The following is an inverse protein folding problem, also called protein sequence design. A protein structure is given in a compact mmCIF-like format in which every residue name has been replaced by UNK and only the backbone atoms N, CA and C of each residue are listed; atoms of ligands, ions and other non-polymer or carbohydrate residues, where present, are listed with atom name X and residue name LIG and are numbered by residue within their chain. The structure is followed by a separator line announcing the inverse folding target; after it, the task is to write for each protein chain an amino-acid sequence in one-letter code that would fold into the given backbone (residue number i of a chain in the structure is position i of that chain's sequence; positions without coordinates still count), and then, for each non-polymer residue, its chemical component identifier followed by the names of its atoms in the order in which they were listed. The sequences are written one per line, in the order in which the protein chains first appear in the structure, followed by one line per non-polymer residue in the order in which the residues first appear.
data_IF_355567296185
#
_entry.id   IF_355567296185
#
_cell.length_a   1.000
_cell.length_b   1.000
_cell.length_c   1.000
_cell.angle_alpha   90.00
_cell.angle_beta   90.00
_cell.angle_gamma   90.00
#
_symmetry.space_group_name_H-M   'P 1'
#
loop_
_entity.id
_entity.type
_entity.pdbx_description
1 polymer ?
#
# COMPACT_ATOMS: atom_id res chain seq x y z
N UNK A 1 27.29 0.50 0.26
CA UNK A 1 26.06 0.40 1.14
C UNK A 1 24.88 1.70 0.22
N UNK A 2 23.82 1.37 -0.49
CA UNK A 2 22.79 2.17 -0.34
C UNK A 2 21.73 2.89 0.43
N UNK A 3 21.25 4.05 0.75
CA UNK A 3 21.13 4.93 2.04
C UNK A 3 19.63 3.93 1.59
N UNK A 4 18.75 3.81 2.80
CA UNK A 4 17.31 3.08 2.63
C UNK A 4 16.67 4.55 3.39
N UNK A 5 15.79 5.20 1.85
CA UNK A 5 14.92 5.86 2.12
C UNK A 5 13.85 5.67 2.83
N UNK A 6 13.87 5.86 4.23
CA UNK A 6 13.01 5.77 5.00
C UNK A 6 11.78 6.90 4.99
N UNK A 7 10.67 6.83 4.26
CA UNK A 7 9.78 7.73 4.28
C UNK A 7 9.04 7.67 5.50
N UNK A 8 8.80 8.57 6.21
CA UNK A 8 8.48 8.96 7.51
C UNK A 8 7.09 10.00 6.61
N UNK A 9 5.69 9.58 6.85
CA UNK A 9 4.65 10.26 7.15
C UNK A 9 4.65 10.95 8.33
N UNK A 10 4.54 12.27 7.86
CA UNK A 10 4.14 13.30 9.19
C UNK A 10 2.50 13.40 8.89
N UNK A 11 2.31 12.60 9.34
CA UNK A 11 0.75 13.11 9.33
C UNK A 11 0.80 14.41 10.55
N UNK A 12 0.96 15.97 9.97
CA UNK A 12 1.05 16.76 11.14
C UNK A 12 -0.55 16.52 11.00
N UNK A 13 -0.62 16.53 12.59
CA UNK A 13 -1.85 16.75 13.62
C UNK A 13 -1.95 18.04 13.82
N UNK A 14 -3.26 18.52 12.92
CA UNK A 14 -3.42 20.01 12.97
C UNK A 14 -4.19 19.98 14.37
N UNK A 15 -3.64 20.20 15.56
CA UNK A 15 -3.65 20.95 16.84
C UNK A 15 -4.85 21.94 16.53
N UNK A 16 -5.60 22.45 16.50
CA UNK A 16 -6.00 23.77 17.07
C UNK A 16 -7.46 24.12 15.60
N UNK A 17 -8.22 23.87 16.03
CA UNK A 17 -9.56 23.78 15.53
C UNK A 17 -10.85 24.22 16.82
N UNK A 18 -11.15 25.62 16.84
CA UNK A 18 -12.22 26.53 17.10
C UNK A 18 -12.98 25.54 16.94
N UNK A 19 -14.30 24.98 17.45
CA UNK A 19 -15.11 24.63 17.32
C UNK A 19 -16.12 25.21 15.40
N UNK A 20 -15.91 24.51 14.69
CA UNK A 20 -16.77 25.51 13.69
C UNK A 20 -18.16 25.94 13.74
N UNK A 21 -18.60 27.00 14.10
CA UNK A 21 -19.86 27.78 14.29
C UNK A 21 -20.35 28.30 12.96
N UNK A 22 -21.64 28.00 12.39
CA UNK A 22 -22.28 27.63 11.27
C UNK A 22 -23.28 29.04 12.08
N UNK A 23 -23.89 29.60 10.55
CA UNK A 23 -24.96 30.49 10.61
C UNK A 23 -25.93 30.38 9.51
N UNK A 24 -27.20 31.18 9.82
CA UNK A 24 -28.27 31.23 8.81
C UNK A 24 -27.36 31.97 7.37
N UNK A 25 -27.53 31.66 6.35
CA UNK A 25 -26.87 31.74 4.54
C UNK A 25 -25.82 31.64 4.47
N UNK A 26 -25.12 30.33 5.59
CA UNK A 26 -24.09 29.45 5.13
C UNK A 26 -24.20 28.39 3.84
N UNK A 27 -23.19 28.18 3.24
CA UNK A 27 -23.48 26.83 2.14
C UNK A 27 -22.40 25.96 3.28
N UNK A 28 -23.14 25.01 3.11
CA UNK A 28 -22.69 23.70 3.98
C UNK A 28 -22.92 22.28 2.89
N UNK A 29 -21.80 21.60 3.27
CA UNK A 29 -22.23 20.09 2.85
C UNK A 29 -22.31 19.47 3.82
N UNK A 30 -22.78 18.46 3.55
CA UNK A 30 -23.45 17.41 4.57
C UNK A 30 -23.36 15.71 3.48
N UNK A 31 -22.42 14.97 3.76
CA UNK A 31 -22.39 13.64 3.31
C UNK A 31 -23.29 12.52 3.58
N UNK A 32 -23.66 12.67 4.41
CA UNK A 32 -24.77 11.32 4.81
C UNK A 32 -26.06 11.72 4.26
N UNK A 33 -26.41 12.89 3.76
CA UNK A 33 -27.77 13.59 3.24
C UNK A 33 -27.55 13.66 1.61
N UNK A 34 -26.34 13.96 0.70
CA UNK A 34 -26.21 14.39 -0.04
C UNK A 34 -24.88 14.81 -0.46
N UNK A 35 -24.43 14.89 -1.73
CA UNK A 35 -23.22 14.98 -2.06
C UNK A 35 -23.14 17.08 -2.74
N UNK A 36 -24.50 17.62 -2.65
CA UNK A 36 -24.89 18.59 -2.92
C UNK A 36 -24.56 19.73 -1.97
N UNK A 37 -24.70 21.01 -1.89
CA UNK A 37 -24.16 21.99 -1.08
C UNK A 37 -25.63 22.69 -1.26
N UNK A 38 -26.01 23.02 0.02
CA UNK A 38 -26.99 23.58 0.93
C UNK A 38 -27.04 24.31 1.46
N UNK A 39 -28.16 25.25 1.76
CA UNK A 39 -27.96 26.95 2.18
C UNK A 39 -28.73 26.82 3.16
N UNK A 40 -28.04 26.82 4.73
CA UNK A 40 -28.79 27.04 6.32
C UNK A 40 -29.89 28.30 5.89
N UNK A 41 -31.02 28.14 6.71
CA UNK A 41 -31.77 29.16 7.18
C UNK A 41 -31.88 28.64 8.47
N UNK A 42 -32.55 30.07 9.38
CA UNK A 42 -32.89 30.29 10.53
C UNK A 42 -34.61 29.40 10.78
N UNK A 43 -34.71 28.14 11.57
CA UNK A 43 -36.02 27.61 11.77
C UNK A 43 -36.26 28.31 13.23
N UNK A 44 -37.57 29.32 12.80
CA UNK A 44 -37.94 30.12 13.98
C UNK A 44 -39.44 28.88 14.61
N UNK A 45 -39.25 28.29 14.11
CA UNK A 45 -40.26 27.15 15.26
C UNK A 45 -39.14 26.14 16.62
N UNK A 46 -38.24 26.08 16.10
CA UNK A 46 -37.06 25.07 16.60
C UNK A 46 -35.65 25.57 17.16
N UNK A 47 -35.94 27.02 16.81
CA UNK A 47 -34.77 27.96 17.26
C UNK A 47 -33.28 27.17 16.84
N UNK A 48 -33.27 26.61 15.63
CA UNK A 48 -32.17 25.96 14.86
C UNK A 48 -32.01 26.30 13.62
N UNK A 49 -30.80 26.19 13.67
CA UNK A 49 -30.06 26.02 11.65
C UNK A 49 -30.42 24.40 10.85
N UNK A 50 -31.37 25.20 9.68
CA UNK A 50 -32.03 23.93 8.92
C UNK A 50 -31.46 24.05 7.56
N UNK A 51 -31.45 23.25 6.97
CA UNK A 51 -31.96 23.16 5.22
C UNK A 51 -32.83 21.74 4.49
N UNK A 52 -33.41 22.29 3.53
CA UNK A 52 -34.63 21.60 3.03
C UNK A 52 -34.00 20.02 2.13
N UNK A 53 -33.92 19.19 1.59
CA UNK A 53 -34.01 18.30 0.92
C UNK A 53 -34.76 17.47 0.46
N UNK A 54 -35.20 17.56 -0.75
CA UNK A 54 -36.49 16.28 -1.22
C UNK A 54 -37.89 16.76 -0.06
N UNK A 55 -38.21 17.75 0.18
CA UNK A 55 -38.99 17.96 1.59
C UNK A 55 -39.02 17.73 2.52
N UNK A 56 -38.57 17.15 3.02
CA UNK A 56 -37.62 17.00 4.20
C UNK A 56 -36.62 18.08 5.08
N UNK A 57 -36.65 18.79 6.18
CA UNK A 57 -35.89 19.58 7.19
C UNK A 57 -34.83 18.63 7.87
N UNK A 58 -33.55 19.09 7.96
CA UNK A 58 -32.95 18.74 8.78
C UNK A 58 -32.09 19.85 10.09
N UNK A 59 -32.18 19.26 11.03
CA UNK A 59 -32.09 20.41 11.80
C UNK A 59 -30.89 20.22 12.52
N UNK A 60 -30.26 21.39 13.13
CA UNK A 60 -29.01 21.64 13.48
C UNK A 60 -28.64 22.82 14.59
N UNK A 61 -27.80 22.43 15.10
CA UNK A 61 -27.22 23.49 16.26
C UNK A 61 -26.12 24.02 15.89
N UNK A 62 -26.00 25.44 16.43
CA UNK A 62 -25.25 26.14 15.65
C UNK A 62 -23.50 26.04 15.20
N UNK A 63 -23.27 24.81 16.57
CA UNK A 63 -22.40 23.84 15.85
C UNK A 63 -22.03 22.99 15.63
N UNK A 64 -22.79 22.48 14.35
CA UNK A 64 -22.80 21.90 13.22
C UNK A 64 -23.01 20.32 13.30
N UNK A 65 -23.52 19.77 14.62
CA UNK A 65 -24.36 18.84 15.61
C UNK A 65 -25.66 19.24 15.35
N UNK A 66 -26.33 17.67 15.06
CA UNK A 66 -27.66 17.61 15.35
C UNK A 66 -28.60 18.17 16.10
N UNK A 67 -29.79 18.30 15.95
CA UNK A 67 -30.27 19.32 17.46
C UNK A 67 -31.27 18.16 18.02
N UNK A 68 -31.21 16.72 17.51
CA UNK A 68 -32.08 15.99 18.29
C UNK A 68 -30.78 14.41 17.69
N UNK A 69 -30.77 13.68 18.53
CA UNK A 69 -30.06 12.29 18.55
C UNK A 69 -31.15 11.09 17.88
N UNK A 70 -30.19 10.38 17.12
CA UNK A 70 -29.03 9.62 17.35
C UNK A 70 -28.16 8.93 15.84
N UNK A 71 -29.06 9.52 14.87
CA UNK A 71 -27.91 8.84 13.57
C UNK A 71 -28.14 9.71 12.77
N UNK A 72 -26.79 10.89 12.75
CA UNK A 72 -27.43 12.08 11.65
C UNK A 72 -25.92 13.02 11.49
N UNK A 73 -26.01 13.63 10.30
CA UNK A 73 -24.32 14.17 9.75
C UNK A 73 -23.43 14.98 10.53
N UNK A 74 -22.17 14.79 10.32
CA UNK A 74 -21.60 16.58 10.41
C UNK A 74 -21.68 17.42 9.14
N UNK A 75 -21.62 18.41 9.97
CA UNK A 75 -21.74 19.87 8.67
C UNK A 75 -20.47 20.01 8.82
N UNK A 76 -20.32 20.33 7.33
CA UNK A 76 -18.95 21.01 6.73
C UNK A 76 -18.95 22.60 6.20
N UNK A 77 -18.30 23.65 6.37
CA UNK A 77 -18.15 24.53 5.45
C UNK A 77 -18.28 24.08 4.11
N UNK A 78 -18.59 24.90 3.41
CA UNK A 78 -18.39 24.75 1.48
C UNK A 78 -17.45 25.21 1.44
N UNK A 79 -16.29 24.80 1.38
CA UNK A 79 -14.87 25.27 1.29
C UNK A 79 -14.56 24.22 0.11
N UNK A 80 -13.59 24.54 -0.74
CA UNK A 80 -12.70 23.49 -1.70
C UNK A 80 -11.90 22.73 -1.00
N UNK A 81 -11.17 23.09 0.31
CA UNK A 81 -10.54 21.50 0.84
C UNK A 81 -11.86 20.71 1.64
N UNK A 82 -12.82 20.92 2.64
CA UNK A 82 -13.78 19.93 2.76
C UNK A 82 -14.27 19.10 1.46
N UNK A 83 -14.69 19.64 0.38
CA UNK A 83 -15.20 19.00 -0.70
C UNK A 83 -14.43 17.81 -1.42
N UNK A 84 -12.89 18.46 -1.12
CA UNK A 84 -12.20 17.77 -1.52
C UNK A 84 -11.55 16.34 -0.47
N UNK A 85 -11.70 16.93 0.61
CA UNK A 85 -11.81 16.02 2.19
C UNK A 85 -12.72 14.90 2.05
N UNK A 86 -13.94 15.38 1.47
CA UNK A 86 -15.26 14.49 1.60
C UNK A 86 -15.16 13.92 0.22
N UNK A 87 -14.79 14.60 -1.01
CA UNK A 87 -14.87 13.28 -2.10
C UNK A 87 -13.85 12.35 -1.77
N UNK A 88 -12.84 12.45 -1.58
CA UNK A 88 -11.56 11.40 -0.81
C UNK A 88 -12.26 10.37 0.41
N UNK A 89 -13.10 10.99 1.48
CA UNK A 89 -13.44 10.09 1.78
C UNK A 89 -14.78 9.02 1.58
N UNK A 90 -15.99 9.84 1.02
CA UNK A 90 -17.47 9.85 0.76
C UNK A 90 -17.30 8.91 -0.88
N UNK A 91 -16.15 8.91 -1.78
CA UNK A 91 -16.69 9.33 -3.20
C UNK A 91 -15.79 7.64 -3.81
N UNK A 92 -15.33 7.08 -3.24
CA UNK A 92 -14.31 6.14 -3.46
C UNK A 92 -12.80 6.06 -4.10
N UNK A 93 -13.12 7.12 -4.44
CA UNK A 93 -11.41 7.37 -4.92
C UNK A 93 -10.64 7.72 -4.04
N UNK A 94 -10.19 6.44 -2.92
CA UNK A 94 -8.49 6.95 -2.70
C UNK A 94 -7.86 7.04 -3.80
N UNK A 95 -7.46 8.45 -4.24
CA UNK A 95 -6.52 8.68 -4.77
C UNK A 95 -4.90 8.54 -3.83
N UNK A 96 -4.81 8.26 -2.84
CA UNK A 96 -3.66 8.27 -2.06
C UNK A 96 -2.73 6.63 -2.01
N UNK A 97 -3.16 5.68 -2.25
CA UNK A 97 -2.43 4.64 -2.10
C UNK A 97 -2.03 3.69 -3.15
N UNK A 98 -3.29 3.83 -4.06
CA UNK A 98 -2.77 3.49 -5.97
C UNK A 98 -2.15 3.99 -6.68
N UNK A 99 -0.97 3.83 -6.88
CA UNK A 99 -0.17 4.09 -7.79
C UNK A 99 -1.10 3.46 -9.15
N UNK A 100 -1.93 4.19 -9.70
CA UNK A 100 -2.26 3.70 -11.16
C UNK A 100 -1.38 3.67 -12.22
N UNK A 101 -0.59 2.28 -12.31
CA UNK A 101 0.23 2.45 -13.38
C UNK A 101 -0.04 2.47 -14.66
N UNK A 102 -0.73 4.04 -15.18
CA UNK A 102 -0.75 3.99 -17.01
C UNK A 102 0.07 3.25 -17.98
N UNK A 103 -0.26 2.11 -18.26
CA UNK A 103 0.33 1.36 -19.26
C UNK A 103 -0.49 2.15 -20.83
N UNK A 104 -1.38 3.07 -20.82
CA UNK A 104 -1.90 3.59 -22.18
C UNK A 104 -1.25 4.44 -22.92
N UNK A 105 0.38 4.55 -22.81
CA UNK A 105 1.55 5.08 -23.26
C UNK A 105 2.38 3.63 -23.12
N UNK A 106 2.96 3.67 -24.45
CA UNK A 106 4.26 3.11 -25.02
C UNK A 106 5.61 3.95 -24.19
N UNK A 107 5.55 4.00 -22.84
CA UNK A 107 6.98 4.48 -21.82
C UNK A 107 7.55 2.89 -22.05
N UNK A 108 8.53 2.69 -22.01
CA UNK A 108 9.39 1.57 -22.22
C UNK A 108 10.34 1.02 -21.13
N UNK A 109 8.73 1.03 -20.04
CA UNK A 109 9.00 0.47 -17.92
C UNK A 109 7.78 -0.74 -18.37
N UNK A 110 7.90 -1.85 -18.98
CA UNK A 110 6.76 -2.71 -18.10
C UNK A 110 6.64 -2.85 -16.55
N UNK A 111 5.82 -2.93 -16.14
CA UNK A 111 5.51 -2.94 -14.89
C UNK A 111 5.28 -4.58 -14.43
N UNK A 112 6.24 -5.01 -13.62
CA UNK A 112 5.78 -6.31 -13.20
C UNK A 112 5.37 -6.28 -11.77
N UNK A 113 4.32 -6.90 -11.76
CA UNK A 113 3.76 -6.39 -10.15
C UNK A 113 4.01 -8.45 -9.37
N UNK A 114 4.62 -8.30 -8.89
CA UNK A 114 5.54 -9.21 -7.55
C UNK A 114 4.95 -9.12 -6.67
N UNK A 115 4.04 -10.37 -5.85
CA UNK A 115 3.68 -9.74 -4.58
C UNK A 115 4.85 -9.78 -3.38
N UNK A 116 4.65 -8.70 -2.39
CA UNK A 116 5.63 -9.22 -0.98
C UNK A 116 6.04 -10.53 -0.27
N UNK A 117 5.19 -11.00 -0.74
CA UNK A 117 4.94 -12.56 -0.11
C UNK A 117 6.30 -13.35 -0.85
N UNK A 118 5.78 -13.67 -1.94
CA UNK A 118 6.95 -13.79 -2.88
C UNK A 118 8.15 -13.46 -3.24
N UNK A 119 8.26 -12.41 -3.49
CA UNK A 119 9.69 -11.44 -3.29
C UNK A 119 10.44 -11.49 -2.21
N UNK A 120 9.38 -11.71 -0.64
CA UNK A 120 10.23 -12.32 0.43
C UNK A 120 10.50 -13.94 0.35
N UNK A 121 9.96 -14.67 -0.46
CA UNK A 121 9.97 -16.28 -0.32
C UNK A 121 11.62 -15.95 -1.11
N UNK A 122 11.27 -15.70 -2.68
CA UNK A 122 12.86 -15.57 -3.10
C UNK A 122 13.71 -15.49 -2.71
N UNK A 123 13.62 -14.13 -1.77
CA UNK A 123 14.82 -13.70 -1.01
C UNK A 123 15.37 -14.54 0.72
N UNK A 124 14.44 -15.07 0.88
CA UNK A 124 14.66 -16.13 1.78
C UNK A 124 15.65 -17.47 0.97
N UNK A 125 15.40 -17.83 0.55
CA UNK A 125 15.70 -18.89 -0.49
C UNK A 125 17.03 -18.65 -0.83
N UNK A 126 17.24 -17.31 -2.10
CA UNK A 126 19.16 -16.68 -2.36
C UNK A 126 19.84 -16.80 -0.60
N UNK A 127 19.12 -15.58 0.26
CA UNK A 127 19.52 -16.22 1.76
C UNK A 127 20.22 -17.43 2.20
N UNK A 128 19.48 -18.50 1.66
CA UNK A 128 19.69 -19.99 2.38
C UNK A 128 21.07 -20.19 1.40
N UNK A 129 20.61 -20.54 0.08
CA UNK A 129 22.16 -20.51 -0.93
C UNK A 129 23.19 -19.79 -0.44
N UNK A 130 23.06 -18.78 -0.53
CA UNK A 130 24.35 -17.79 0.07
C UNK A 130 24.83 -18.84 1.12
N UNK A 131 24.31 -18.65 2.97
CA UNK A 131 24.97 -19.39 3.32
C UNK A 131 25.49 -21.17 3.99
N UNK A 132 24.80 -21.71 2.49
CA UNK A 132 24.93 -23.04 2.73
C UNK A 132 26.36 -23.30 1.75
N UNK A 133 26.55 -22.11 0.21
CA UNK A 133 27.39 -22.15 -0.31
C UNK A 133 29.32 -21.52 0.22
N UNK A 134 28.84 -21.07 1.40
CA UNK A 134 29.76 -20.59 2.58
C UNK A 134 30.04 -21.60 2.85
N UNK A 135 28.94 -22.54 3.90
CA UNK A 135 29.35 -24.01 4.56
C UNK A 135 30.60 -25.04 3.54
N UNK A 136 29.39 -25.00 2.23
CA UNK A 136 30.35 -26.09 0.92
C UNK A 136 31.86 -25.51 1.11
N UNK A 137 31.97 -24.40 1.07
CA UNK A 137 33.58 -23.65 0.75
C UNK A 137 33.94 -23.88 2.48
N UNK A 138 33.51 -23.96 3.24
CA UNK A 138 34.42 -24.25 4.18
C UNK A 138 34.96 -25.63 4.85
N UNK A 139 33.67 -26.59 4.14
CA UNK A 139 34.12 -28.61 4.53
C UNK A 139 34.83 -28.76 3.19
N UNK A 140 35.45 -27.87 1.90
CA UNK A 140 36.02 -27.80 0.94
C UNK A 140 37.54 -27.18 1.43
N UNK A 141 37.61 -26.41 1.65
CA UNK A 141 38.95 -25.85 2.62
C UNK A 141 39.54 -26.92 3.82
N UNK A 142 38.79 -27.62 4.37
CA UNK A 142 38.72 -28.27 5.27
C UNK A 142 39.17 -29.77 4.58
N UNK A 143 38.96 -30.37 4.07
CA UNK A 143 39.11 -31.28 3.06
C UNK A 143 40.59 -30.86 2.07
N UNK A 144 40.21 -29.83 1.72
CA UNK A 144 41.90 -29.42 1.01
C UNK A 144 43.07 -28.75 1.59
N UNK A 145 43.28 -28.75 2.99
CA UNK A 145 44.04 -28.32 4.28
C UNK A 145 43.68 -29.38 4.67
N UNK A 146 43.78 -30.93 4.33
CA UNK A 146 43.97 -32.03 5.07
C UNK A 146 43.35 -32.12 6.90
N UNK A 147 42.55 -31.15 6.97
CA UNK A 147 42.07 -31.29 8.28
C UNK A 147 40.94 -31.84 8.55
N UNK A 148 40.79 -33.06 8.01
CA UNK A 148 39.43 -34.26 8.43
C UNK A 148 40.17 -35.28 8.08
N UNK A 149 40.22 -36.14 8.76
CA UNK A 149 40.59 -37.77 8.55
C UNK A 149 39.98 -38.24 7.28
N UNK A 150 40.89 -39.44 6.75
CA UNK A 150 41.01 -39.33 5.41
C UNK A 150 39.92 -40.36 5.37
N UNK A 151 39.36 -41.06 6.07
CA UNK A 151 37.79 -41.84 6.22
C UNK A 151 36.81 -41.21 6.39
N UNK A 152 36.58 -39.50 6.64
CA UNK A 152 35.90 -38.66 6.43
C UNK A 152 35.73 -37.73 5.73
N UNK A 153 36.57 -37.54 4.72
CA UNK A 153 36.95 -37.15 3.29
C UNK A 153 35.74 -37.48 2.39
N UNK A 154 35.45 -38.49 2.36
CA UNK A 154 34.39 -38.95 1.56
C UNK A 154 33.15 -38.51 1.73
N UNK A 155 32.16 -38.92 2.89
CA UNK A 155 31.10 -38.23 3.29
C UNK A 155 31.64 -36.47 3.15
N UNK A 156 32.20 -36.29 3.67
CA UNK A 156 32.22 -34.41 3.03
C UNK A 156 32.05 -34.00 2.29
N UNK A 157 32.91 -34.58 1.00
CA UNK A 157 32.60 -34.45 -0.13
C UNK A 157 31.30 -34.29 -1.07
N UNK A 158 30.57 -35.97 -0.29
CA UNK A 158 29.13 -36.10 -0.63
C UNK A 158 28.85 -35.12 -0.12
N UNK A 159 28.56 -34.99 1.14
CA UNK A 159 27.80 -33.46 1.89
C UNK A 159 27.68 -32.33 0.76
N UNK A 160 29.33 -31.63 0.83
CA UNK A 160 29.18 -30.26 -0.03
C UNK A 160 28.67 -30.75 -1.52
N UNK A 161 28.94 -32.28 -1.84
CA UNK A 161 28.19 -32.07 -3.06
C UNK A 161 26.51 -32.07 -3.39
N UNK A 162 25.83 -33.05 -2.61
CA UNK A 162 25.02 -33.39 -2.24
C UNK A 162 23.90 -31.92 -2.01
N UNK A 163 24.42 -30.58 -0.97
CA UNK A 163 24.06 -29.65 -0.67
C UNK A 163 24.17 -28.40 -2.15
N UNK A 164 24.69 -28.78 -2.96
CA UNK A 164 25.58 -27.75 -4.00
C UNK A 164 24.11 -28.16 -5.03
N UNK A 165 24.00 -29.03 -5.30
CA UNK A 165 23.18 -29.95 -6.07
C UNK A 165 21.70 -29.53 -5.69
N UNK A 166 21.42 -30.22 -4.43
CA UNK A 166 19.92 -29.20 -3.84
C UNK A 166 19.77 -27.92 -4.05
N UNK A 167 20.63 -27.45 -3.63
CA UNK A 167 20.98 -25.77 -3.65
C UNK A 167 20.48 -24.82 -5.18
N UNK A 168 21.29 -25.76 -6.14
CA UNK A 168 21.08 -25.42 -7.67
C UNK A 168 19.77 -25.57 -8.39
N UNK A 169 19.06 -26.79 -7.61
CA UNK A 169 17.77 -27.18 -7.62
C UNK A 169 16.62 -26.09 -7.64
N UNK A 170 16.79 -25.68 -6.31
CA UNK A 170 15.70 -24.63 -5.75
C UNK A 170 16.63 -23.58 -5.90
N UNK A 171 17.66 -23.14 -6.25
CA UNK A 171 17.45 -21.59 -6.94
C UNK A 171 17.44 -21.79 -8.10
N UNK A 172 17.04 -22.94 -9.27
CA UNK A 172 16.54 -22.63 -11.05
C UNK A 172 14.82 -22.70 -10.93
N UNK A 173 14.44 -23.39 -9.64
CA UNK A 173 12.67 -23.53 -9.92
C UNK A 173 12.69 -21.86 -9.12
N UNK A 174 13.63 -21.38 -8.24
CA UNK A 174 13.18 -19.33 -7.70
C UNK A 174 13.22 -18.92 -9.34
N UNK A 175 14.51 -19.59 -9.94
CA UNK A 175 14.50 -18.62 -11.75
C UNK A 175 13.57 -19.14 -12.31
N UNK A 176 13.00 -20.02 -12.61
CA UNK A 176 11.71 -20.22 -13.19
C UNK A 176 10.47 -19.45 -12.69
N UNK A 177 10.51 -19.46 -11.52
CA UNK A 177 9.06 -18.84 -11.52
C UNK A 177 9.12 -17.43 -11.70
N UNK A 178 10.02 -16.55 -11.73
CA UNK A 178 10.45 -15.22 -11.68
C UNK A 178 10.45 -15.06 -13.37
N UNK A 179 10.91 -15.92 -14.20
CA UNK A 179 10.67 -15.83 -15.14
C UNK A 179 9.59 -16.52 -16.05
N UNK A 180 8.61 -16.79 -15.33
CA UNK A 180 7.27 -16.80 -16.03
C UNK A 180 6.49 -15.60 -16.04
N UNK A 181 6.36 -14.78 -15.43
CA UNK A 181 5.72 -13.00 -15.58
C UNK A 181 6.74 -12.47 -15.87
N UNK A 182 7.98 -12.81 -16.61
CA UNK A 182 9.07 -12.03 -17.60
C UNK A 182 8.79 -12.39 -18.75
N UNK A 183 8.45 -13.31 -18.45
CA UNK A 183 7.93 -14.01 -20.29
C UNK A 183 6.87 -13.90 -21.00
N UNK A 184 6.13 -13.40 -19.89
CA UNK A 184 4.97 -13.01 -20.63
C UNK A 184 5.02 -11.09 -20.60
N UNK A 185 5.86 -10.61 -20.00
CA UNK A 185 6.05 -8.58 -20.44
C UNK A 185 7.08 -8.92 -21.18
N UNK A 186 6.63 -8.96 -23.14
CA UNK A 186 7.04 -9.07 -24.14
C UNK A 186 8.62 -8.78 -24.58
N UNK A 187 9.64 -9.16 -23.90
CA UNK A 187 11.05 -9.26 -23.62
C UNK A 187 11.62 -9.90 -24.76
N UNK A 188 10.44 -10.98 -24.69
CA UNK A 188 11.41 -12.23 -25.67
C UNK A 188 10.62 -11.89 -27.26
N UNK A 189 10.65 -10.51 -27.60
CA UNK A 189 9.95 -10.42 -29.01
C UNK A 189 11.31 -9.61 -29.46
N UNK A 190 12.20 -9.26 -28.68
CA UNK A 190 13.16 -8.31 -29.13
C UNK A 190 14.86 -8.73 -29.41
N UNK A 191 14.79 -9.88 -28.85
CA UNK A 191 15.64 -11.13 -29.27
C UNK A 191 15.33 -11.67 -30.34
N UNK A 192 14.31 -11.76 -30.82
CA UNK A 192 14.08 -12.34 -32.33
C UNK A 192 14.16 -11.54 -33.45
N UNK A 193 15.14 -10.29 -33.53
CA UNK A 193 15.39 -9.93 -34.58
C UNK A 193 17.16 -9.77 -35.45
#
# INVERSE_FOLDING_TARGET
MPNSIRTTSNTQTTTNSTPATFKAGDSVLCPSVGNGAYKLFNDKEYDCLGFTLNGKTYHYRNDGKVSRDDAAPSLFHDTTANRQAIATLYSGSQSSQRKVIDTTKADDKEVILISSHDLSHIACDISGAITILNDVGQLLALIHYEKVEPHSVISMARLAHDATDTWATLLNDQLEAINEPLVMTGYNREVAR
#
